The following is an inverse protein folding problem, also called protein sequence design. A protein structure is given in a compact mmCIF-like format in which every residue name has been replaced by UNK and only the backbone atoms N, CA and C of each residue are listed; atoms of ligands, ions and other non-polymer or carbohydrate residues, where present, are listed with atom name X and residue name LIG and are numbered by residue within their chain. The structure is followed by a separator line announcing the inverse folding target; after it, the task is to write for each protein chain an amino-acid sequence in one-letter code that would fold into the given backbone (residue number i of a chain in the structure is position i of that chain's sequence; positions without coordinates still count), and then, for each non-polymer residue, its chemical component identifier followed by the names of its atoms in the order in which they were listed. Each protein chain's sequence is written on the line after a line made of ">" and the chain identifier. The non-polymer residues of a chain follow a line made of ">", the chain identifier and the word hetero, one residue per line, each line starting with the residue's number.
data_IF_071658728898
#
_entry.id   IF_071658728898
#
_cell.length_a   1.000
_cell.length_b   1.000
_cell.length_c   1.000
_cell.angle_alpha   90.00
_cell.angle_beta   90.00
_cell.angle_gamma   90.00
#
_symmetry.space_group_name_H-M   'P 1'
#
loop_
_entity.id
_entity.type
_entity.pdbx_description
1 polymer ?
#
# COMPACT_ATOMS: atom_id res chain seq x y z
N UNK A 1 14.24 16.44 -11.30
CA UNK A 1 15.85 15.77 -11.29
C UNK A 1 14.91 13.64 -10.92
N UNK A 2 15.03 13.22 -11.70
CA UNK A 2 14.83 12.04 -11.75
C UNK A 2 15.87 11.24 -11.28
N UNK A 3 15.34 10.67 -9.79
CA UNK A 3 16.42 9.59 -9.16
C UNK A 3 16.25 7.80 -9.57
N UNK A 4 17.38 7.38 -10.33
CA UNK A 4 16.93 6.25 -10.97
C UNK A 4 16.40 5.32 -10.47
N UNK A 5 14.95 4.72 -10.53
CA UNK A 5 14.84 3.08 -10.49
C UNK A 5 16.24 2.32 -10.73
N UNK A 6 17.13 1.82 -9.19
CA UNK A 6 18.13 0.98 -9.58
C UNK A 6 16.96 -0.09 -9.59
N UNK A 7 17.19 -1.08 -11.08
CA UNK A 7 16.55 -2.33 -11.41
C UNK A 7 17.27 -3.55 -10.24
N UNK A 8 16.90 -3.08 -8.97
CA UNK A 8 16.73 -4.63 -8.27
C UNK A 8 15.77 -5.73 -8.09
N UNK A 9 16.55 -6.74 -8.86
CA UNK A 9 15.63 -7.75 -9.35
C UNK A 9 14.70 -8.16 -9.02
N UNK A 10 13.03 -8.34 -9.75
CA UNK A 10 11.77 -9.09 -9.37
C UNK A 10 12.10 -9.69 -7.86
N UNK A 11 12.92 -10.73 -8.11
CA UNK A 11 13.50 -11.56 -7.18
C UNK A 11 13.63 -10.75 -5.99
N UNK A 12 13.91 -9.39 -5.45
CA UNK A 12 14.12 -8.57 -3.59
C UNK A 12 12.68 -7.87 -3.92
N UNK A 13 12.19 -7.53 -4.96
CA UNK A 13 10.77 -6.80 -4.68
C UNK A 13 9.77 -8.09 -4.29
N UNK A 14 9.72 -9.36 -5.02
CA UNK A 14 9.17 -10.60 -4.21
C UNK A 14 9.31 -10.99 -2.72
N UNK A 15 11.03 -10.84 -3.16
CA UNK A 15 11.37 -11.08 -1.41
C UNK A 15 10.65 -10.79 0.19
N UNK A 16 10.86 -8.93 -0.59
CA UNK A 16 10.45 -8.21 0.53
C UNK A 16 8.81 -8.01 0.73
N UNK A 17 8.18 -8.82 -0.17
CA UNK A 17 6.80 -8.81 0.09
C UNK A 17 6.63 -10.22 1.59
N UNK A 18 7.57 -11.09 1.23
CA UNK A 18 7.14 -12.57 2.42
C UNK A 18 8.47 -12.00 3.39
N UNK A 19 8.72 -10.53 3.89
CA UNK A 19 9.78 -10.15 5.06
C UNK A 19 11.16 -11.09 5.00
N UNK A 20 11.60 -11.54 3.66
CA UNK A 20 12.68 -12.52 3.57
C UNK A 20 14.02 -11.74 3.25
N UNK A 21 13.89 -10.41 3.63
CA UNK A 21 15.21 -9.74 3.67
C UNK A 21 16.19 -9.56 4.74
N UNK A 22 17.47 -9.72 4.47
CA UNK A 22 18.53 -9.80 5.29
C UNK A 22 18.81 -8.43 6.10
N UNK A 23 18.73 -8.56 7.31
CA UNK A 23 18.50 -7.11 8.15
C UNK A 23 20.06 -6.56 7.68
N UNK A 24 20.64 -6.93 6.50
CA UNK A 24 21.68 -6.11 6.33
C UNK A 24 21.37 -5.10 5.02
N UNK A 25 20.25 -5.33 4.28
CA UNK A 25 19.62 -4.89 3.03
C UNK A 25 18.60 -3.87 3.57
N UNK A 26 17.50 -4.38 4.80
CA UNK A 26 16.96 -3.42 5.52
C UNK A 26 17.04 -2.20 6.71
N UNK A 27 18.27 -1.85 7.05
CA UNK A 27 18.83 -1.52 8.04
C UNK A 27 19.02 -0.02 7.70
N UNK A 28 18.54 1.03 7.07
CA UNK A 28 19.31 2.09 6.94
C UNK A 28 19.64 3.37 8.40
N UNK A 29 20.81 3.82 8.34
CA UNK A 29 21.21 4.79 9.25
C UNK A 29 20.05 5.85 9.20
N UNK A 30 19.46 6.54 8.51
CA UNK A 30 19.58 7.76 8.13
C UNK A 30 17.18 7.98 8.11
N UNK A 31 16.58 8.35 8.41
CA UNK A 31 15.25 8.53 8.16
C UNK A 31 14.78 8.46 6.84
N UNK A 32 16.15 9.52 6.21
CA UNK A 32 15.51 9.98 4.86
C UNK A 32 16.26 8.53 3.29
N UNK A 33 16.96 8.26 4.17
CA UNK A 33 17.36 6.72 2.93
C UNK A 33 16.26 5.59 2.65
N UNK A 34 15.42 5.44 4.14
CA UNK A 34 14.30 4.56 3.94
C UNK A 34 13.45 5.01 2.62
N UNK A 35 13.44 3.89 2.13
CA UNK A 35 12.50 4.03 0.09
C UNK A 35 11.59 4.11 1.03
N UNK A 36 10.38 4.48 -0.32
CA UNK A 36 9.65 4.36 -0.34
C UNK A 36 8.30 3.21 -0.68
N UNK A 37 8.71 2.44 0.45
CA UNK A 37 8.09 0.78 0.24
C UNK A 37 6.97 0.43 -0.32
N UNK A 38 5.84 1.65 0.02
CA UNK A 38 4.32 1.71 -0.34
C UNK A 38 4.87 1.74 -1.91
N UNK A 39 5.65 2.12 -2.39
CA UNK A 39 5.31 2.92 -4.50
C UNK A 39 6.58 1.69 -4.81
N UNK A 40 7.48 1.27 -4.11
CA UNK A 40 8.00 -0.18 -4.74
C UNK A 40 7.39 -1.30 -4.76
N UNK A 41 6.30 -1.59 -4.12
CA UNK A 41 5.28 -2.67 -3.67
C UNK A 41 3.84 -2.06 -4.54
N UNK A 42 3.82 -1.53 -4.47
CA UNK A 42 1.86 -0.94 -5.45
C UNK A 42 2.80 -1.81 -6.99
N UNK A 43 3.80 -1.74 -7.91
CA UNK A 43 3.45 -2.67 -9.07
C UNK A 43 3.22 -3.44 -8.99
N UNK A 44 4.16 -4.53 -8.28
CA UNK A 44 3.74 -5.84 -7.86
C UNK A 44 2.27 -6.41 -7.26
N UNK A 45 2.08 -5.30 -6.56
CA UNK A 45 0.62 -5.86 -6.03
C UNK A 45 -0.80 -5.06 -6.94
N UNK A 46 -0.27 -4.50 -7.79
CA UNK A 46 -1.23 -4.12 -9.30
C UNK A 46 -1.39 -5.71 -10.00
N UNK A 47 0.23 -5.96 -10.47
CA UNK A 47 0.13 -6.84 -11.31
C UNK A 47 -0.20 -8.32 -10.45
N UNK A 48 -0.47 -8.48 -9.62
CA UNK A 48 -1.03 -9.48 -8.68
C UNK A 48 -2.60 -9.42 -8.98
N UNK A 49 -3.26 -8.19 -8.46
CA UNK A 49 -3.84 -8.01 -8.61
C UNK A 49 -4.76 -8.71 -9.98
N UNK A 50 -4.10 -8.21 -11.30
CA UNK A 50 -4.47 -8.29 -12.42
C UNK A 50 -4.18 -9.80 -13.13
N UNK A 51 -3.22 -10.62 -12.41
CA UNK A 51 -3.09 -11.93 -12.95
C UNK A 51 -4.00 -12.58 -11.93
N UNK A 52 -4.83 -12.31 -10.87
CA UNK A 52 -5.80 -13.07 -9.53
C UNK A 52 -7.36 -12.99 -11.15
N UNK A 53 -7.40 -11.43 -11.55
CA UNK A 53 -8.67 -11.16 -12.38
C UNK A 53 -8.05 -12.13 -13.62
N UNK A 54 -7.20 -12.33 -14.04
CA UNK A 54 -6.77 -12.89 -15.44
C UNK A 54 -7.01 -14.62 -15.06
N UNK A 55 -6.51 -15.02 -13.81
CA UNK A 55 -7.07 -16.29 -13.43
C UNK A 55 -8.33 -16.24 -13.64
N UNK A 56 -9.05 -15.71 -12.76
CA UNK A 56 -10.55 -16.12 -12.38
C UNK A 56 -11.27 -16.27 -13.60
N UNK A 57 -11.24 -15.21 -14.37
CA UNK A 57 -11.11 -15.61 -15.82
C UNK A 57 -11.47 -16.68 -16.21
N UNK A 58 -10.05 -16.93 -16.47
CA UNK A 58 -9.96 -18.80 -17.11
C UNK A 58 -10.20 -19.91 -16.38
N UNK A 59 -10.26 -19.69 -15.43
CA UNK A 59 -10.85 -20.98 -14.56
C UNK A 59 -12.12 -21.39 -13.96
N UNK A 60 -12.76 -19.85 -14.05
CA UNK A 60 -13.99 -20.03 -13.65
C UNK A 60 -15.49 -19.98 -14.58
N UNK A 61 -14.90 -18.75 -15.61
CA UNK A 61 -16.09 -18.45 -16.87
C UNK A 61 -17.03 -17.25 -16.02
N UNK A 62 -17.06 -16.90 -14.76
CA UNK A 62 -18.03 -16.09 -14.18
C UNK A 62 -17.51 -14.84 -13.60
N UNK A 63 -16.97 -14.02 -14.45
CA UNK A 63 -16.20 -12.86 -13.88
C UNK A 63 -16.76 -12.02 -12.87
N UNK A 64 -17.89 -12.50 -12.90
CA UNK A 64 -18.96 -11.42 -11.86
C UNK A 64 -18.13 -11.28 -10.13
N UNK A 65 -18.44 -12.85 -9.87
CA UNK A 65 -18.45 -12.75 -8.74
C UNK A 65 -17.09 -12.44 -8.31
N UNK A 66 -15.74 -12.51 -8.88
CA UNK A 66 -14.47 -12.21 -8.76
C UNK A 66 -13.88 -10.94 -8.47
N UNK A 67 -15.01 -9.93 -9.28
CA UNK A 67 -15.14 -8.68 -9.53
C UNK A 67 -15.94 -7.78 -8.63
N UNK A 68 -16.76 -8.27 -8.18
CA UNK A 68 -17.33 -7.83 -6.37
C UNK A 68 -16.83 -8.06 -5.67
N UNK A 69 -15.59 -9.24 -5.15
CA UNK A 69 -14.75 -9.26 -4.02
C UNK A 69 -13.80 -8.76 -4.10
N UNK A 70 -13.20 -8.26 -5.34
CA UNK A 70 -12.35 -7.05 -5.49
C UNK A 70 -12.44 -5.63 -5.40
N UNK A 71 -13.66 -5.15 -5.81
CA UNK A 71 -13.77 -4.15 -5.45
C UNK A 71 -14.75 -3.72 -3.97
N UNK A 72 -15.24 -5.05 -3.45
CA UNK A 72 -15.37 -4.80 -1.76
C UNK A 72 -14.18 -4.40 -1.26
N UNK A 73 -12.98 -5.83 -1.38
CA UNK A 73 -11.47 -5.21 -0.72
C UNK A 73 -11.26 -3.82 -1.17
N UNK A 74 -11.12 -3.43 -2.71
CA UNK A 74 -10.47 -2.17 -2.28
C UNK A 74 -11.72 -0.86 -1.41
N UNK A 75 -12.77 -1.02 -1.52
CA UNK A 75 -13.56 -0.33 -0.47
C UNK A 75 -13.42 -0.38 0.83
N UNK A 76 -13.11 -2.09 1.65
CA UNK A 76 -12.91 -1.98 2.50
C UNK A 76 -11.57 -1.24 2.98
N UNK A 77 -10.63 -1.59 2.25
CA UNK A 77 -8.86 -1.09 2.51
C UNK A 77 -9.08 1.09 2.47
N UNK A 78 -10.10 1.64 1.45
CA UNK A 78 -10.26 3.03 1.39
C UNK A 78 -11.20 2.97 2.69
N UNK A 79 -12.37 2.37 3.01
CA UNK A 79 -13.28 2.55 4.61
C UNK A 79 -12.28 2.52 5.80
N UNK A 80 -10.98 1.57 5.87
CA UNK A 80 -10.22 1.47 6.87
C UNK A 80 -9.43 2.05 7.03
N UNK A 81 -8.82 3.22 5.98
CA UNK A 81 -8.36 4.79 6.64
C UNK A 81 -9.08 5.76 6.70
N UNK A 82 -10.36 5.73 6.54
CA UNK A 82 -11.40 6.99 6.76
C UNK A 82 -11.55 7.03 8.87
N UNK A 83 -11.12 6.43 9.62
CA UNK A 83 -11.05 6.50 10.82
C UNK A 83 -9.99 7.41 11.10
N UNK A 84 -8.89 7.13 10.59
CA UNK A 84 -7.36 8.02 10.69
C UNK A 84 -7.78 9.33 10.19
N UNK A 85 -8.80 9.95 9.44
CA UNK A 85 -8.91 11.18 8.79
C UNK A 85 -9.64 12.07 9.61
N UNK A 86 -10.95 10.92 10.25
CA UNK A 86 -11.90 11.70 11.16
C UNK A 86 -11.13 11.69 12.43
N UNK A 87 -10.18 11.09 13.14
CA UNK A 87 -9.64 11.43 14.05
C UNK A 87 -9.07 12.56 14.47
N UNK A 88 -8.22 12.51 13.11
CA UNK A 88 -7.36 13.62 12.98
C UNK A 88 -8.12 14.84 13.07
N UNK A 89 -9.05 15.01 12.43
CA UNK A 89 -9.69 15.85 12.03
C UNK A 89 -10.07 16.58 13.76
N UNK A 90 -10.61 15.59 14.28
CA UNK A 90 -11.19 15.98 15.94
C UNK A 90 -10.49 16.39 16.20
N UNK A 91 -8.75 15.86 16.20
CA UNK A 91 -8.02 16.08 17.50
C UNK A 91 -7.55 17.40 17.00
N UNK A 92 -7.80 18.01 15.42
CA UNK A 92 -6.91 19.68 14.92
C UNK A 92 -8.07 20.84 15.71
N UNK A 93 -9.62 20.05 15.81
CA UNK A 93 -10.75 21.16 15.66
C UNK A 93 -10.65 21.15 17.39
N UNK A 94 -10.13 20.36 17.98
CA UNK A 94 -9.90 20.57 19.74
C UNK A 94 -9.00 21.65 20.09
N UNK A 95 -7.67 21.44 19.35
CA UNK A 95 -6.28 22.21 19.47
C UNK A 95 -7.39 23.91 18.80
N UNK A 96 -8.02 23.91 17.65
CA UNK A 96 -8.18 25.37 17.59
C UNK A 96 -8.94 26.19 18.02
N UNK A 97 -10.11 25.31 18.88
CA UNK A 97 -10.46 25.69 19.73
C UNK A 97 -10.39 26.11 21.27
N UNK A 98 -9.05 25.32 21.57
CA UNK A 98 -8.01 25.65 22.91
C UNK A 98 -7.48 26.91 22.93
N UNK A 99 -7.13 27.14 21.49
CA UNK A 99 -6.13 27.99 21.15
C UNK A 99 -6.85 29.61 20.61
N UNK A 100 -8.01 29.76 20.24
CA UNK A 100 -9.18 30.51 20.33
C UNK A 100 -10.25 31.07 22.43
N UNK A 101 -9.63 29.86 22.86
CA UNK A 101 -9.98 30.21 24.63
C UNK A 101 -8.88 31.77 25.18
N UNK A 102 -7.84 31.03 25.32
CA UNK A 102 -6.54 32.35 25.13
C UNK A 102 -6.70 33.76 25.01
#
# INVERSE_FOLDING_TARGET
>A
MAGAAVPGSVSTGVRAMFLMLTPNESSFQTVEDVPQYVQQATPVFIGLMVLELVVGVLKTGAPVVTLSDGVTSISAGMISRLPLWVFRQLIVGSYLKKTKQE
#
